data_IF_543984815534
#
_entry.id   IF_543984815534
#
_cell.length_a   1.000
_cell.length_b   1.000
_cell.length_c   1.000
_cell.angle_alpha   90.00
_cell.angle_beta   90.00
_cell.angle_gamma   90.00
#
_symmetry.space_group_name_H-M   'P 1'
#
loop_
_entity.id
_entity.type
_entity.pdbx_description
1 polymer ?
#
# COMPACT_ATOMS: atom_id res chain seq x y z
N UNK A 1 23.90 -7.31 10.39
CA UNK A 1 23.70 -6.72 9.03
C UNK A 1 22.37 -5.55 8.74
N UNK A 2 22.64 -4.58 9.04
CA UNK A 2 21.79 -3.18 9.18
C UNK A 2 21.26 -3.07 7.59
N UNK A 3 20.18 -3.72 7.49
CA UNK A 3 19.75 -3.59 6.23
C UNK A 3 18.87 -1.96 6.11
N UNK A 4 19.34 -1.11 5.28
CA UNK A 4 18.57 -0.01 4.66
C UNK A 4 17.04 -0.02 5.41
N UNK A 5 16.75 1.11 5.79
CA UNK A 5 15.32 0.75 6.78
C UNK A 5 14.50 1.41 5.32
N UNK A 6 13.03 1.69 5.14
CA UNK A 6 12.48 1.86 3.97
C UNK A 6 11.16 2.00 4.54
N UNK A 7 10.89 3.63 4.33
CA UNK A 7 8.96 3.49 4.51
C UNK A 7 8.42 2.97 3.98
N UNK A 8 6.69 2.28 4.46
CA UNK A 8 6.05 1.83 3.82
C UNK A 8 5.06 2.68 2.72
N UNK A 9 4.85 3.79 2.68
CA UNK A 9 4.65 5.18 1.73
C UNK A 9 5.83 5.18 0.52
N UNK A 10 4.83 5.68 -0.43
CA UNK A 10 5.80 5.89 -1.34
C UNK A 10 5.54 6.56 -2.63
N UNK A 11 6.01 7.14 -3.72
CA UNK A 11 5.69 7.15 -5.23
C UNK A 11 6.88 7.41 -5.69
N UNK A 12 6.42 6.64 -7.14
CA UNK A 12 8.00 6.34 -8.11
C UNK A 12 7.19 6.42 -9.63
N UNK A 13 7.55 7.20 -10.61
CA UNK A 13 6.86 7.49 -11.53
C UNK A 13 8.37 7.35 -12.91
N UNK A 14 7.85 6.70 -14.08
CA UNK A 14 8.79 7.07 -15.39
C UNK A 14 8.23 6.67 -16.18
N UNK A 15 8.41 7.62 -17.27
CA UNK A 15 7.94 7.69 -18.71
C UNK A 15 8.84 7.77 -19.34
N UNK A 16 8.60 7.35 -20.80
CA UNK A 16 9.48 7.41 -22.43
C UNK A 16 8.66 6.99 -23.45
N UNK A 17 9.94 7.48 -24.66
CA UNK A 17 9.36 6.21 -25.15
C UNK A 17 9.71 4.64 -25.60
N UNK A 18 9.09 3.91 -26.08
CA UNK A 18 9.72 2.51 -25.96
C UNK A 18 9.86 2.16 -27.66
N UNK A 19 9.03 2.65 -28.25
CA UNK A 19 8.95 2.46 -29.68
C UNK A 19 8.75 4.01 -30.72
N UNK A 20 9.13 4.01 -32.05
CA UNK A 20 8.73 5.09 -32.53
C UNK A 20 7.13 5.29 -32.91
N UNK A 21 6.11 4.15 -32.10
CA UNK A 21 5.11 4.02 -32.29
C UNK A 21 4.23 3.93 -31.23
N UNK A 22 5.21 4.01 -30.21
CA UNK A 22 4.57 3.47 -28.58
C UNK A 22 5.27 3.98 -27.48
N UNK A 23 4.54 5.42 -26.41
CA UNK A 23 5.09 5.55 -25.42
C UNK A 23 4.24 5.35 -24.19
N UNK A 24 5.08 4.81 -23.60
CA UNK A 24 4.71 4.38 -21.89
C UNK A 24 4.94 5.68 -20.58
N UNK A 25 3.74 5.66 -19.99
CA UNK A 25 4.39 5.94 -18.15
C UNK A 25 3.56 5.28 -17.00
N UNK A 26 5.06 4.92 -16.15
CA UNK A 26 4.52 3.76 -15.41
C UNK A 26 4.26 4.67 -13.93
N UNK A 27 3.39 4.88 -13.34
CA UNK A 27 3.09 5.38 -11.77
C UNK A 27 3.12 4.06 -10.97
N UNK A 28 3.44 4.30 -9.97
CA UNK A 28 3.87 3.00 -9.23
C UNK A 28 3.58 4.18 -7.94
N UNK A 29 2.83 3.48 -6.79
CA UNK A 29 2.90 3.75 -5.11
C UNK A 29 2.48 2.84 -4.27
N UNK A 30 3.02 2.70 -2.99
CA UNK A 30 2.70 2.03 -1.49
C UNK A 30 2.21 2.74 -1.08
N UNK A 31 1.17 1.84 -0.31
CA UNK A 31 0.36 2.21 0.91
C UNK A 31 0.97 1.09 2.36
N UNK A 32 0.62 1.40 3.14
CA UNK A 32 1.07 0.63 4.75
C UNK A 32 -0.53 -0.77 4.48
N UNK A 33 0.13 -2.38 4.23
CA UNK A 33 -0.70 -3.31 4.49
C UNK A 33 0.01 -4.49 5.26
N UNK A 34 -0.77 -5.17 5.53
CA UNK A 34 -0.35 -6.26 6.45
C UNK A 34 0.43 -7.27 5.30
N UNK A 35 -0.43 -7.56 4.51
CA UNK A 35 0.54 -8.41 3.04
C UNK A 35 1.00 -7.79 2.13
N UNK A 36 1.82 -8.79 1.11
CA UNK A 36 2.14 -7.81 -0.26
C UNK A 36 0.93 -7.95 -1.18
N UNK A 37 0.02 -7.03 -0.92
CA UNK A 37 -1.42 -6.92 -2.67
C UNK A 37 -0.43 -6.03 -3.66
N UNK A 38 -0.58 -6.62 -4.73
CA UNK A 38 -0.24 -6.24 -6.53
C UNK A 38 -1.64 -5.88 -7.14
N UNK A 39 -1.39 -4.35 -7.31
CA UNK A 39 -2.75 -4.37 -7.90
C UNK A 39 -1.88 -3.68 -9.19
N UNK A 40 -1.88 -3.93 -10.68
CA UNK A 40 -1.68 -3.71 -11.99
C UNK A 40 -3.13 -3.02 -12.85
N UNK A 41 -2.64 -1.96 -13.36
CA UNK A 41 -3.97 -1.58 -14.31
C UNK A 41 -2.98 -0.48 -15.37
N UNK A 42 -3.80 -1.47 -16.46
CA UNK A 42 -3.43 -1.27 -17.99
C UNK A 42 -4.66 -0.04 -18.29
N UNK A 43 -3.84 1.48 -19.10
CA UNK A 43 -4.40 1.87 -19.49
C UNK A 43 -3.64 1.92 -20.96
N UNK A 44 -4.76 2.13 -22.13
CA UNK A 44 -5.96 1.71 -21.94
C UNK A 44 -6.25 0.43 -21.85
N UNK A 45 -7.57 -0.12 -21.56
CA UNK A 45 -7.68 -1.61 -20.91
C UNK A 45 -7.18 -2.01 -22.23
N UNK A 46 -6.32 -3.46 -22.16
CA UNK A 46 -5.95 -4.14 -23.06
C UNK A 46 -5.43 -5.41 -22.08
N UNK A 47 -5.35 -6.37 -23.12
CA UNK A 47 -5.19 -8.41 -22.18
C UNK A 47 -3.90 -8.08 -22.86
N UNK A 48 -2.49 -8.32 -21.48
CA UNK A 48 -1.34 -8.38 -21.97
C UNK A 48 -0.87 -9.37 -20.40
N UNK A 49 -1.14 -10.46 -20.76
CA UNK A 49 -0.80 -11.57 -19.40
C UNK A 49 0.27 -11.17 -19.36
N UNK A 50 1.38 -11.86 -20.47
CA UNK A 50 3.15 -12.09 -19.92
C UNK A 50 3.43 -11.39 -19.60
N UNK A 51 3.39 -9.16 -19.69
CA UNK A 51 3.60 -8.19 -19.40
C UNK A 51 3.16 -8.47 -17.67
N UNK A 52 1.87 -8.71 -17.43
CA UNK A 52 1.42 -8.52 -16.25
C UNK A 52 2.29 -9.59 -15.28
N UNK A 53 2.11 -10.76 -15.22
CA UNK A 53 3.02 -11.86 -14.58
C UNK A 53 4.17 -11.12 -14.41
N UNK A 54 4.91 -10.42 -15.55
CA UNK A 54 6.25 -10.10 -15.03
C UNK A 54 6.60 -8.82 -14.89
N UNK A 55 6.07 -7.64 -14.64
CA UNK A 55 5.17 -6.71 -13.95
C UNK A 55 5.15 -7.22 -12.25
N UNK A 56 4.63 -8.13 -12.26
CA UNK A 56 4.08 -8.55 -10.91
C UNK A 56 5.38 -9.11 -9.96
N UNK A 57 6.33 -10.15 -10.78
CA UNK A 57 7.98 -10.39 -10.54
C UNK A 57 8.28 -9.38 -10.53
N UNK A 58 8.33 -8.33 -10.90
CA UNK A 58 9.75 -7.21 -10.50
C UNK A 58 9.29 -6.29 -9.36
N UNK A 59 7.65 -6.48 -8.76
CA UNK A 59 7.15 -5.83 -8.04
C UNK A 59 7.51 -6.52 -6.66
N UNK A 60 7.48 -7.82 -7.17
CA UNK A 60 7.55 -8.69 -5.62
C UNK A 60 9.10 -9.09 -5.14
N UNK A 61 10.19 -8.56 -5.93
CA UNK A 61 11.70 -8.96 -6.08
C UNK A 61 11.65 -7.82 -5.08
N UNK A 62 10.83 -6.58 -5.21
CA UNK A 62 11.55 -5.10 -4.38
C UNK A 62 11.06 -5.20 -3.19
N UNK A 63 9.60 -4.78 -3.28
CA UNK A 63 8.64 -4.44 -2.06
C UNK A 63 8.31 -6.10 -1.39
N UNK A 64 8.73 -6.28 -0.05
CA UNK A 64 7.87 -7.51 0.65
C UNK A 64 6.70 -7.81 0.97
N UNK A 65 6.20 -6.16 1.88
CA UNK A 65 5.20 -6.06 1.82
C UNK A 65 4.51 -5.01 1.77
N UNK A 66 3.22 -4.60 1.64
CA UNK A 66 2.31 -3.51 1.77
C UNK A 66 1.83 -3.60 0.23
N UNK A 67 0.53 -2.43 -0.01
CA UNK A 67 -0.23 -3.00 -1.10
C UNK A 67 0.53 -1.69 -2.17
N UNK A 68 1.22 -2.24 -2.69
CA UNK A 68 1.79 -1.71 -4.45
C UNK A 68 0.60 -1.92 -5.40
N UNK A 69 0.20 -0.44 -5.79
CA UNK A 69 -0.57 -0.06 -7.04
C UNK A 69 0.16 0.30 -8.50
N UNK A 70 0.27 0.38 -9.27
CA UNK A 70 0.78 0.36 -10.37
C UNK A 70 -0.20 0.26 -11.65
N UNK A 71 0.17 1.88 -12.26
CA UNK A 71 -0.58 2.36 -13.51
C UNK A 71 0.13 2.08 -14.57
N UNK A 72 -0.15 1.27 -15.59
CA UNK A 72 0.55 1.36 -16.56
C UNK A 72 -0.23 2.08 -18.02
N UNK A 73 0.04 3.69 -18.33
CA UNK A 73 -0.17 4.18 -19.25
C UNK A 73 0.26 3.52 -20.67
N UNK A 74 -0.01 3.42 -21.42
CA UNK A 74 0.28 3.21 -22.82
C UNK A 74 -0.10 4.44 -24.15
N UNK A 75 0.80 4.81 -24.60
CA UNK A 75 0.23 5.90 -25.33
C UNK A 75 1.03 5.45 -26.86
N UNK A 76 0.16 5.70 -28.15
CA UNK A 76 0.46 5.41 -29.21
C UNK A 76 0.41 6.26 -29.96
N UNK A 77 1.17 6.83 -30.56
CA UNK A 77 1.80 8.12 -31.48
C UNK A 77 1.73 7.37 -33.02
N UNK A 78 1.30 6.42 -33.34
CA UNK A 78 0.94 6.43 -34.92
C UNK A 78 -0.56 5.95 -35.04
N UNK A 79 -1.57 7.21 -35.63
CA UNK A 79 -2.88 7.22 -35.96
C UNK A 79 -3.02 6.20 -37.06
N UNK A 80 -2.23 6.01 -37.88
CA UNK A 80 -2.21 5.18 -39.15
C UNK A 80 -2.76 3.90 -39.23
N UNK A 81 -2.48 3.22 -38.09
CA UNK A 81 -1.91 1.99 -37.39
C UNK A 81 -3.34 1.91 -36.27
N UNK A 82 -3.62 2.84 -35.73
CA UNK A 82 -5.08 2.49 -34.49
C UNK A 82 -6.42 2.23 -34.93
N UNK A 83 -6.62 3.04 -36.80
CA UNK A 83 -8.04 2.79 -36.66
C UNK A 83 -8.64 1.55 -38.05
N UNK A 84 -9.10 0.51 -37.82
CA UNK A 84 -9.85 -0.54 -38.14
C UNK A 84 -10.91 -0.54 -38.52
N UNK A 85 -11.27 -0.54 -39.74
CA UNK A 85 -12.83 -0.49 -40.30
C UNK A 85 -13.57 -2.20 -40.00
N UNK A 86 -14.04 -2.61 -39.72
CA UNK A 86 -14.89 -3.54 -39.85
C UNK A 86 -15.60 -4.17 -41.25
N UNK A 87 -15.38 -4.31 -42.01
CA UNK A 87 -15.95 -4.42 -43.42
C UNK A 87 -16.88 -5.21 -43.87
N UNK A 88 -16.95 -6.08 -42.61
CA UNK A 88 -18.26 -7.09 -42.54
C UNK A 88 -19.62 -7.02 -41.62
N UNK A 89 -19.38 -5.80 -41.25
CA UNK A 89 -20.07 -4.95 -40.62
C UNK A 89 -20.95 -4.22 -41.41
N UNK A 90 -20.49 -3.43 -42.49
CA UNK A 90 -20.83 -2.47 -43.20
C UNK A 90 -21.23 -3.51 -44.30
N UNK A 91 -20.94 -4.78 -45.00
CA UNK A 91 -21.26 -5.50 -45.83
C UNK A 91 -22.90 -6.43 -45.36
N UNK A 92 -22.88 -6.62 -43.85
CA UNK A 92 -24.09 -6.78 -43.28
C UNK A 92 -25.41 -6.21 -43.54
N UNK A 93 -24.87 -4.77 -42.88
CA UNK A 93 -25.77 -3.59 -42.69
C UNK A 93 -26.33 -3.56 -44.34
N UNK A 94 -25.53 -3.04 -45.64
CA UNK A 94 -25.91 -3.03 -46.65
C UNK A 94 -26.81 -4.30 -47.48
N UNK A 95 -26.59 -5.58 -47.15
CA UNK A 95 -27.77 -6.66 -47.30
C UNK A 95 -29.29 -6.63 -46.45
N UNK A 96 -28.86 -5.63 -45.43
CA UNK A 96 -30.12 -5.57 -44.53
C UNK A 96 -31.12 -4.41 -45.23
N UNK A 97 -30.29 -3.46 -45.66
CA UNK A 97 -30.91 -2.33 -46.78
C UNK A 97 -31.44 -2.44 -47.88
N UNK A 98 -30.29 -3.71 -48.02
CA UNK A 98 -31.29 -4.36 -50.15
C UNK A 98 -32.40 -4.97 -49.41
N UNK A 99 -32.25 -5.79 -48.70
CA UNK A 99 -33.60 -6.29 -47.83
C UNK A 99 -35.04 -5.87 -47.19
N UNK A 100 -34.50 -4.37 -47.48
CA UNK A 100 -35.61 -3.33 -47.12
C UNK A 100 -37.42 -3.30 -47.60
N UNK A 101 -38.51 -3.67 -47.28
CA UNK A 101 -39.58 -3.41 -48.03
C UNK A 101 -39.53 -2.00 -48.83
N UNK A 102 -40.36 -2.07 -49.69
CA UNK A 102 -40.50 -1.55 -50.93
C UNK A 102 -41.68 0.40 -49.99
N UNK A 103 -42.07 -0.23 -49.08
CA UNK A 103 -42.75 1.32 -48.22
C UNK A 103 -41.67 1.73 -47.78
N UNK A 104 -40.82 1.31 -47.26
CA UNK A 104 -39.96 2.14 -46.33
C UNK A 104 -39.09 2.71 -47.14
N UNK A 105 -38.87 3.87 -47.29
CA UNK A 105 -38.37 4.88 -47.73
C UNK A 105 -37.15 5.37 -46.63
N UNK A 106 -35.37 5.16 -46.51
CA UNK A 106 -34.34 5.77 -46.12
C UNK A 106 -33.80 6.66 -47.53
N UNK A 107 -32.67 7.76 -46.52
CA UNK A 107 -31.90 7.86 -47.61
C UNK A 107 -30.81 7.40 -47.64
N UNK A 108 -30.40 7.79 -48.71
CA UNK A 108 -28.65 7.30 -49.09
C UNK A 108 -27.41 7.23 -47.74
N UNK A 109 -26.93 6.23 -47.00
CA UNK A 109 -26.45 5.73 -45.83
C UNK A 109 -24.70 6.72 -46.84
N UNK A 110 -24.53 7.61 -45.55
CA UNK A 110 -23.29 7.74 -45.63
C UNK A 110 -22.03 7.85 -44.80
N UNK A 111 -20.83 7.23 -45.46
CA UNK A 111 -19.68 7.42 -44.38
C UNK A 111 -19.88 7.70 -43.53
N UNK A 112 -19.81 8.34 -42.75
CA UNK A 112 -20.21 9.29 -41.52
C UNK A 112 -21.19 8.63 -40.41
N UNK A 113 -22.56 7.63 -41.19
CA UNK A 113 -23.17 6.98 -40.55
C UNK A 113 -22.69 5.61 -40.06
N UNK A 114 -21.44 5.30 -40.78
CA UNK A 114 -20.62 3.90 -40.75
C UNK A 114 -20.23 4.01 -39.06
N UNK A 115 -19.63 5.43 -39.10
CA UNK A 115 -18.70 5.62 -37.75
C UNK A 115 -20.02 5.39 -36.30
N UNK A 116 -20.95 5.05 -37.06
CA UNK A 116 -21.66 5.38 -35.29
C UNK A 116 -22.14 3.79 -35.13
N UNK A 117 -22.20 2.84 -36.31
CA UNK A 117 -22.57 1.75 -35.75
C UNK A 117 -21.52 1.00 -34.95
N UNK A 118 -22.00 -0.01 -34.10
CA UNK A 118 -21.70 -0.59 -33.16
C UNK A 118 -20.63 -1.55 -33.92
N UNK A 119 -19.17 -1.83 -33.64
CA UNK A 119 -18.54 -2.19 -33.79
C UNK A 119 -17.93 -2.06 -35.50
N UNK A 120 -18.21 -1.37 -36.27
CA UNK A 120 -17.52 -0.62 -37.45
C UNK A 120 -16.19 -0.36 -37.03
N UNK A 121 -15.92 0.72 -36.32
CA UNK A 121 -15.04 1.58 -36.18
C UNK A 121 -14.17 0.32 -35.13
N UNK A 122 -13.13 -0.41 -35.56
CA UNK A 122 -12.49 -0.88 -34.31
C UNK A 122 -10.70 -0.27 -34.17
N UNK A 123 -10.72 -0.07 -33.10
CA UNK A 123 -9.09 -0.57 -32.44
C UNK A 123 -8.44 -1.31 -32.71
N UNK A 124 -6.95 -0.99 -33.22
CA UNK A 124 -6.36 -2.13 -33.87
C UNK A 124 -5.57 -2.73 -32.36
N UNK A 125 -6.33 -4.39 -32.58
CA UNK A 125 -5.43 -5.13 -31.37
C UNK A 125 -3.90 -5.19 -31.66
N UNK A 126 -3.03 -4.58 -32.02
CA UNK A 126 -2.06 -4.77 -31.90
C UNK A 126 -1.14 -5.01 -30.97
N UNK A 127 -0.88 -6.71 -30.59
CA UNK A 127 0.15 -6.86 -29.82
C UNK A 127 1.14 -6.04 -29.65
N UNK A 128 1.80 -5.90 -28.10
CA UNK A 128 3.08 -5.53 -28.02
C UNK A 128 4.38 -6.64 -28.68
N UNK A 129 5.25 -5.88 -29.67
CA UNK A 129 6.24 -6.55 -29.71
C UNK A 129 7.20 -6.82 -28.61
N UNK A 130 7.81 -8.47 -28.72
CA UNK A 130 8.72 -8.57 -27.78
C UNK A 130 9.47 -7.61 -26.74
N UNK A 131 9.56 -6.81 -28.32
CA UNK A 131 11.28 -5.13 -27.77
C UNK A 131 10.41 -4.14 -26.94
N UNK A 132 8.88 -3.91 -27.45
CA UNK A 132 8.28 -3.11 -26.37
C UNK A 132 7.87 -3.70 -25.23
N UNK A 133 7.62 -4.77 -25.04
CA UNK A 133 7.54 -5.18 -23.69
C UNK A 133 8.42 -5.13 -22.91
N UNK A 134 9.58 -5.90 -23.30
CA UNK A 134 10.80 -5.51 -22.59
C UNK A 134 11.45 -4.11 -22.32
N UNK A 135 11.06 -2.66 -23.08
CA UNK A 135 11.27 -1.58 -23.10
C UNK A 135 10.02 -0.67 -22.01
N UNK A 136 9.02 -1.38 -21.87
CA UNK A 136 7.76 -1.49 -20.83
C UNK A 136 9.01 -1.49 -19.49
N UNK A 137 9.37 -2.74 -19.83
CA UNK A 137 9.18 -3.37 -18.53
C UNK A 137 10.35 -2.81 -17.79
N UNK A 138 11.36 -2.04 -18.71
CA UNK A 138 12.69 -1.37 -18.34
C UNK A 138 11.91 0.13 -17.57
N UNK A 139 10.90 0.70 -18.21
CA UNK A 139 10.48 1.56 -17.24
C UNK A 139 9.57 1.34 -16.07
N UNK A 140 9.05 0.46 -16.31
CA UNK A 140 8.61 -0.29 -14.75
C UNK A 140 9.86 -0.63 -13.64
N UNK A 141 11.07 -0.86 -14.21
CA UNK A 141 12.34 -1.15 -13.10
C UNK A 141 12.47 0.42 -12.70
N UNK A 142 12.75 1.09 -13.68
CA UNK A 142 12.84 2.98 -13.12
C UNK A 142 11.88 3.09 -12.43
N UNK A 143 10.85 3.22 -12.58
CA UNK A 143 9.68 3.26 -11.61
C UNK A 143 9.97 3.09 -9.88
N UNK A 144 9.97 1.77 -10.02
CA UNK A 144 10.14 0.93 -9.00
C UNK A 144 11.52 1.37 -7.85
N UNK A 145 12.62 1.91 -8.93
CA UNK A 145 13.92 2.63 -8.00
C UNK A 145 13.64 4.02 -7.40
N UNK A 146 13.19 4.48 -8.34
CA UNK A 146 12.25 5.86 -7.78
C UNK A 146 11.61 5.61 -6.47
N UNK A 147 10.20 4.69 -6.62
CA UNK A 147 10.02 4.48 -5.53
C UNK A 147 10.50 3.84 -4.07
N UNK A 148 11.48 2.69 -4.61
CA UNK A 148 12.64 2.66 -3.19
C UNK A 148 13.26 3.47 -2.57
N UNK A 149 14.09 4.39 -3.92
CA UNK A 149 14.73 5.93 -3.56
C UNK A 149 13.86 7.18 -2.49
N UNK A 150 12.67 7.01 -3.17
CA UNK A 150 11.27 7.93 -2.04
C UNK A 150 10.91 7.09 -0.43
N UNK A 151 10.79 5.83 -0.45
CA UNK A 151 11.14 4.95 0.80
C UNK A 151 12.20 5.31 1.62
N UNK A 152 13.54 5.06 0.99
CA UNK A 152 14.40 5.48 1.67
C UNK A 152 14.83 6.81 2.11
N UNK A 153 14.57 8.05 1.53
CA UNK A 153 14.14 9.06 1.83
C UNK A 153 13.17 9.46 2.98
N UNK A 154 12.22 9.19 2.90
CA UNK A 154 11.43 9.18 4.10
C UNK A 154 11.35 8.53 5.53
N UNK A 155 11.93 7.28 5.20
CA UNK A 155 12.90 6.58 6.68
C UNK A 155 13.93 7.46 7.24
N UNK A 156 14.59 7.59 6.17
CA UNK A 156 15.98 8.69 6.68
C UNK A 156 15.80 10.19 7.38
N UNK A 157 14.32 10.49 7.16
CA UNK A 157 13.83 11.89 7.65
C UNK A 157 12.80 11.68 8.70
N UNK A 158 12.44 10.45 9.14
CA UNK A 158 11.48 10.10 10.06
C UNK A 158 12.25 9.11 11.13
N UNK A 159 13.71 8.88 10.67
CA UNK A 159 14.18 8.29 11.74
C UNK A 159 14.80 8.96 13.27
N UNK A 160 15.32 10.24 12.67
CA UNK A 160 15.27 11.10 14.50
C UNK A 160 14.15 11.17 15.15
N UNK A 161 13.16 11.28 14.36
CA UNK A 161 11.95 11.09 15.12
C UNK A 161 11.23 10.17 16.28
N UNK A 162 11.84 8.78 15.47
CA UNK A 162 11.20 7.88 15.90
C UNK A 162 12.39 7.59 17.25
N UNK A 163 14.00 7.97 16.69
CA UNK A 163 14.76 7.73 17.69
C UNK A 163 14.55 8.97 19.04
N UNK A 164 13.95 10.02 18.68
CA UNK A 164 13.28 10.53 20.07
C UNK A 164 12.17 10.32 20.51
N UNK A 165 11.40 10.16 20.18
CA UNK A 165 10.13 9.09 20.83
C UNK A 165 10.55 8.07 22.19
N UNK A 166 11.08 7.06 21.70
CA UNK A 166 12.14 6.03 21.92
C UNK A 166 12.17 6.20 23.28
N UNK A 167 13.65 7.58 23.19
CA UNK A 167 14.45 7.94 24.16
C UNK A 167 13.37 8.74 25.48
N UNK A 168 12.08 9.04 24.89
CA UNK A 168 11.26 9.67 26.03
C UNK A 168 10.61 8.17 26.45
N UNK A 169 9.97 7.29 25.74
CA UNK A 169 9.75 6.23 26.71
C UNK A 169 10.45 5.32 27.24
N UNK A 170 11.88 5.49 26.72
CA UNK A 170 13.01 5.09 27.66
C UNK A 170 13.09 6.10 29.35
N UNK A 171 13.12 6.67 28.87
CA UNK A 171 13.39 8.00 30.26
C UNK A 171 12.01 7.39 31.00
N UNK A 172 10.40 7.50 30.54
CA UNK A 172 9.77 6.96 31.09
C UNK A 172 9.52 5.17 31.87
N UNK A 173 10.18 4.54 31.26
CA UNK A 173 10.69 3.32 31.59
C UNK A 173 11.64 3.57 33.30
N UNK A 174 12.88 3.83 33.27
CA UNK A 174 13.92 4.45 34.00
C UNK A 174 12.89 5.13 34.78
N UNK A 175 12.28 5.97 34.94
CA UNK A 175 11.74 6.88 35.88
C UNK A 175 10.95 6.09 36.51
N UNK A 176 9.72 4.96 36.35
CA UNK A 176 9.30 4.08 36.60
C UNK A 176 10.05 3.15 37.56
N UNK A 177 11.44 2.65 37.31
CA UNK A 177 12.54 1.70 37.60
C UNK A 177 12.94 2.29 39.08
N UNK A 178 13.47 3.68 38.95
CA UNK A 178 13.88 4.20 40.51
C UNK A 178 12.42 4.56 41.32
N UNK A 179 11.64 5.12 40.86
CA UNK A 179 10.54 5.41 41.87
C UNK A 179 9.47 4.14 42.41
N UNK A 180 9.65 2.96 41.76
CA UNK A 180 8.71 1.43 41.96
C UNK A 180 8.84 1.48 43.57
N UNK A 181 10.46 1.47 43.97
CA UNK A 181 10.66 0.91 44.87
C UNK A 181 10.00 2.43 46.22
N UNK A 182 10.46 3.56 45.58
CA UNK A 182 9.88 4.18 46.74
C UNK A 182 8.55 4.26 46.83
N UNK A 183 7.73 4.09 45.56
CA UNK A 183 6.23 3.76 45.65
C UNK A 183 5.39 2.40 46.28
N UNK A 184 5.99 1.60 46.22
CA UNK A 184 5.84 0.35 46.62
C UNK A 184 5.82 0.71 48.53
N UNK A 185 6.79 1.33 49.07
CA UNK A 185 6.75 1.55 50.67
C UNK A 185 5.71 2.97 50.90
N UNK A 186 6.12 4.03 49.85
CA UNK A 186 4.62 5.15 49.95
C UNK A 186 3.09 4.48 50.23
N UNK A 187 3.03 3.64 49.62
CA UNK A 187 1.58 2.88 48.65
C UNK A 187 1.29 2.22 50.06
N UNK A 188 2.11 1.57 50.27
CA UNK A 188 1.81 0.61 52.09
C UNK A 188 2.17 1.27 53.11
N UNK A 189 2.96 2.86 53.32
CA UNK A 189 2.43 3.47 54.44
C UNK A 189 1.23 3.96 54.39
N UNK A 190 0.67 4.58 52.82
CA UNK A 190 -0.29 5.61 52.94
C UNK A 190 -1.96 4.26 53.03
N UNK A 191 -1.68 2.64 52.81
CA UNK A 191 -2.53 2.01 52.98
C UNK A 191 -2.46 1.99 54.49
N UNK A 192 -1.55 1.37 55.77
CA UNK A 192 -1.50 1.62 56.71
C UNK A 192 -1.98 3.07 57.50
N UNK A 193 -1.61 3.90 56.84
CA UNK A 193 -2.43 5.46 57.69
C UNK A 193 -4.19 5.36 57.10
N UNK A 194 -4.84 4.44 56.40
CA UNK A 194 -5.94 4.45 55.81
C UNK A 194 -6.73 3.29 56.86
N UNK A 195 -5.61 2.41 57.16
CA UNK A 195 -6.66 1.28 58.15
C UNK A 195 -6.99 1.87 59.39
N UNK A 196 -5.37 2.81 60.06
CA UNK A 196 -5.60 2.95 60.94
C UNK A 196 -6.67 3.74 61.60
N UNK A 197 -6.77 5.12 60.42
CA UNK A 197 -7.64 5.73 60.83
C UNK A 197 -9.39 5.39 60.66
N UNK A 198 -9.46 3.89 59.90
CA UNK A 198 -10.59 3.34 60.05
C UNK A 198 -10.53 2.47 61.30
N UNK A 199 -9.67 2.67 62.31
CA UNK A 199 -10.29 1.83 63.42
C UNK A 199 -11.01 2.27 64.49
N UNK A 200 -11.78 2.03 64.23
CA UNK A 200 -13.18 1.81 64.63
C UNK A 200 -13.53 0.52 65.17
N UNK A 201 -14.00 0.17 66.60
CA UNK A 201 -13.57 -1.40 67.11
C UNK A 201 -14.33 -2.18 66.37
N UNK A 202 -13.82 -3.33 65.99
CA UNK A 202 -14.72 -4.52 64.95
C UNK A 202 -13.86 -4.60 63.11
N UNK A 203 -12.43 -4.24 62.91
CA UNK A 203 -12.20 -4.94 61.84
C UNK A 203 -11.45 -6.11 61.95
N UNK A 204 -11.29 -6.74 60.97
CA UNK A 204 -10.65 -8.01 61.21
C UNK A 204 -9.13 -7.94 60.21
N UNK A 205 -8.28 -8.26 61.20
CA UNK A 205 -7.28 -8.16 60.46
C UNK A 205 -6.64 -9.36 59.49
N UNK A 206 -6.98 -10.31 59.67
CA UNK A 206 -6.95 -11.17 58.33
C UNK A 206 -7.68 -10.97 57.50
N UNK A 207 -8.72 -10.16 57.22
CA UNK A 207 -9.13 -10.04 56.42
C UNK A 207 -8.89 -8.45 55.21
N UNK A 208 -8.22 -7.64 55.99
CA UNK A 208 -7.54 -6.53 56.36
C UNK A 208 -6.27 -6.84 55.67
N UNK A 209 -5.62 -8.31 55.92
CA UNK A 209 -4.19 -8.23 55.59
C UNK A 209 -4.11 -8.89 53.89
N UNK A 210 -5.44 -9.63 53.69
CA UNK A 210 -5.62 -10.08 52.16
C UNK A 210 -5.67 -9.14 51.51
N UNK A 211 -7.19 -7.96 51.95
CA UNK A 211 -6.93 -6.92 50.75
C UNK A 211 -5.72 -5.97 50.69
N UNK A 212 -4.71 -5.90 51.58
CA UNK A 212 -3.02 -5.27 51.61
C UNK A 212 -2.96 -5.91 50.28
N UNK A 213 -2.73 -7.26 50.70
CA UNK A 213 -1.94 -8.00 49.63
C UNK A 213 -2.26 -8.28 48.30
N UNK A 214 -3.96 -8.17 48.01
CA UNK A 214 -4.71 -8.38 46.93
C UNK A 214 -4.36 -6.71 45.96
N UNK A 215 -3.93 -5.71 46.94
CA UNK A 215 -4.00 -4.17 46.36
C UNK A 215 -2.39 -4.17 46.07
N UNK A 216 -1.58 -4.62 46.53
CA UNK A 216 -0.32 -4.83 46.49
C UNK A 216 0.41 -5.55 45.19
N UNK A 217 -0.61 -6.90 45.23
CA UNK A 217 -0.53 -7.57 43.55
C UNK A 217 -1.03 -6.96 42.56
N UNK A 218 -2.12 -6.24 42.33
CA UNK A 218 -2.75 -5.64 41.27
C UNK A 218 -1.82 -4.04 41.08
N UNK A 219 -0.69 -3.80 42.20
CA UNK A 219 0.02 -2.44 42.03
C UNK A 219 1.83 -2.98 41.69
N UNK A 220 1.74 -4.24 41.17
CA UNK A 220 2.89 -4.40 40.82
C UNK A 220 3.11 -4.07 39.42
N UNK A 221 3.87 -3.38 38.92
CA UNK A 221 4.03 -3.12 37.54
C UNK A 221 5.15 -3.94 37.04
N UNK A 222 6.05 -4.64 37.61
CA UNK A 222 7.67 -4.66 37.27
C UNK A 222 7.61 -5.65 36.22
N UNK A 223 6.53 -6.71 36.27
CA UNK A 223 6.29 -7.47 34.77
C UNK A 223 6.38 -6.45 33.89
N UNK A 224 5.26 -5.67 33.86
CA UNK A 224 5.24 -4.73 32.27
C UNK A 224 6.34 -3.68 32.37
N UNK A 225 7.00 -3.21 33.25
CA UNK A 225 8.32 -2.46 33.12
C UNK A 225 9.28 -3.57 32.21
N UNK A 226 9.88 -4.70 32.95
CA UNK A 226 10.33 -5.16 32.03
C UNK A 226 10.19 -5.77 30.92
N UNK A 227 9.17 -5.99 30.33
CA UNK A 227 8.11 -5.90 29.47
C UNK A 227 7.71 -4.55 28.18
N UNK A 228 8.06 -4.02 28.86
CA UNK A 228 8.26 -2.38 28.12
C UNK A 228 9.89 -2.30 27.41
N UNK A 229 10.88 -2.22 28.79
CA UNK A 229 12.74 -2.81 28.24
C UNK A 229 12.26 -3.46 26.83
N UNK A 230 12.16 -5.01 27.27
CA UNK A 230 12.54 -5.53 26.31
C UNK A 230 11.72 -5.08 25.08
N UNK A 231 10.49 -4.71 24.85
CA UNK A 231 10.08 -4.48 24.04
C UNK A 231 11.11 -2.45 23.06
N UNK A 232 11.14 -1.96 24.08
CA UNK A 232 12.29 -1.14 23.55
C UNK A 232 13.54 -1.29 23.02
N UNK A 233 13.64 -2.52 23.78
CA UNK A 233 15.31 -2.62 23.18
C UNK A 233 15.39 -3.47 21.92
N UNK A 234 14.29 -4.54 21.52
CA UNK A 234 13.94 -4.79 20.64
C UNK A 234 13.68 -3.50 19.48
N UNK A 235 13.18 -3.26 19.56
CA UNK A 235 12.99 -1.93 18.57
C UNK A 235 14.19 -1.11 18.18
N UNK A 236 15.09 -1.03 19.24
CA UNK A 236 16.27 -0.51 19.03
C UNK A 236 17.19 -1.27 18.04
N UNK A 237 17.04 -2.41 18.55
CA UNK A 237 18.01 -3.55 17.57
C UNK A 237 17.35 -3.65 15.82
N UNK A 238 15.98 -3.44 15.50
CA UNK A 238 15.30 -2.83 14.27
C UNK A 238 15.82 -1.55 13.57
N UNK A 239 16.44 -0.34 14.29
CA UNK A 239 16.74 0.58 13.78
C UNK A 239 18.41 0.48 13.28
#
# INVERSE_FOLDING_TARGET
MSGRLYSMTGLGEAAGAVSPRLSARVRVWSVNSRGLEINLRFLPRGDYPELELACRREVSTRVSRGRVSLVLELKRTDWQQALRFNWEVAKALAQQLQAKPAELELAPLHFGELLVVPGFVEASDEVLTPEEQEGVLGLVGEALEALAAARAREAELLLPSLQRELAVVEGFAEFLAREGEGLRQALYRRLLERVSSLRSEGVDELRLAQEAALLAERSDVAEEQSRLLAHVAHFRGLL
#
